data_IF_127610698696
#
_entry.id   IF_127610698696
#
_cell.length_a   1.000
_cell.length_b   1.000
_cell.length_c   1.000
_cell.angle_alpha   90.00
_cell.angle_beta   90.00
_cell.angle_gamma   90.00
#
_symmetry.space_group_name_H-M   'P 1'
#
loop_
_entity.id
_entity.type
_entity.pdbx_description
1 polymer ?
#
# COMPACT_ATOMS: atom_id res chain seq x y z
N UNK A 1 11.67 0.15 -19.16
CA UNK A 1 13.14 0.24 -18.55
C UNK A 1 12.57 -0.49 -16.99
N UNK A 2 13.12 -1.69 -17.13
CA UNK A 2 13.34 -2.67 -16.01
C UNK A 2 14.39 -1.60 -14.45
N UNK A 3 13.47 -0.47 -14.43
CA UNK A 3 14.52 -0.15 -12.78
C UNK A 3 15.10 -0.59 -11.79
N UNK A 4 15.33 -1.95 -11.99
CA UNK A 4 15.99 -2.89 -10.95
C UNK A 4 16.83 -1.69 -9.55
N UNK A 5 16.42 -2.03 -8.69
CA UNK A 5 17.06 -1.70 -7.72
C UNK A 5 18.93 -1.78 -7.18
N UNK A 6 19.51 -1.39 -7.65
CA UNK A 6 20.96 -1.25 -7.76
C UNK A 6 21.96 -1.97 -6.31
N UNK A 7 20.60 -2.38 -5.60
CA UNK A 7 21.12 -2.16 -3.65
C UNK A 7 20.66 -4.29 -4.39
N UNK A 8 19.78 -4.76 -5.37
CA UNK A 8 19.85 -6.17 -5.23
C UNK A 8 20.55 -7.28 -5.49
N UNK A 9 21.46 -8.17 -4.84
CA UNK A 9 22.71 -8.69 -5.30
C UNK A 9 22.52 -10.11 -5.71
N UNK A 10 21.27 -10.75 -5.24
CA UNK A 10 20.82 -11.91 -5.74
C UNK A 10 19.00 -11.79 -5.59
N UNK A 11 18.26 -11.81 -6.21
CA UNK A 11 16.86 -11.44 -6.47
C UNK A 11 15.92 -12.58 -6.02
N UNK A 12 16.83 -13.65 -6.22
CA UNK A 12 15.76 -14.96 -5.88
C UNK A 12 15.95 -15.12 -4.39
N UNK A 13 17.27 -15.19 -3.77
CA UNK A 13 17.41 -15.37 -2.19
C UNK A 13 16.31 -14.12 -1.57
N UNK A 14 16.47 -12.19 -2.12
CA UNK A 14 15.48 -11.23 -1.76
C UNK A 14 13.52 -12.06 -1.45
N UNK A 15 13.57 -12.57 -3.21
CA UNK A 15 12.19 -12.95 -3.14
C UNK A 15 11.60 -13.65 -2.18
N UNK A 16 12.58 -14.85 -1.67
CA UNK A 16 12.28 -16.10 -0.51
C UNK A 16 12.40 -15.31 0.28
N UNK A 17 13.00 -14.37 1.06
CA UNK A 17 12.78 -13.75 2.20
C UNK A 17 11.51 -12.89 2.61
N UNK A 18 11.42 -12.03 1.56
CA UNK A 18 10.44 -11.13 1.73
C UNK A 18 8.76 -12.09 1.68
N UNK A 19 8.70 -13.49 0.69
CA UNK A 19 7.53 -14.23 0.97
C UNK A 19 7.89 -14.83 2.00
N UNK A 20 8.30 -14.96 2.55
CA UNK A 20 8.70 -16.17 4.32
C UNK A 20 8.63 -14.64 4.87
N UNK A 21 8.81 -13.32 5.09
CA UNK A 21 8.05 -12.72 6.03
C UNK A 21 6.37 -12.25 5.72
N UNK A 22 6.22 -11.97 4.75
CA UNK A 22 4.92 -11.41 4.28
C UNK A 22 3.74 -12.82 4.70
N UNK A 23 4.26 -14.47 4.75
CA UNK A 23 3.43 -15.40 5.03
C UNK A 23 3.64 -15.40 6.23
N UNK A 24 4.69 -15.05 7.02
CA UNK A 24 4.62 -15.29 8.45
C UNK A 24 4.14 -14.16 8.89
N UNK A 25 3.82 -12.89 8.42
CA UNK A 25 2.90 -11.56 8.90
C UNK A 25 1.26 -12.14 8.66
N UNK A 26 1.42 -12.88 7.85
CA UNK A 26 0.11 -12.97 7.22
C UNK A 26 -0.71 -13.92 8.59
N UNK A 27 0.06 -14.73 8.84
CA UNK A 27 -0.38 -16.00 10.13
C UNK A 27 -0.44 -15.53 11.07
N UNK A 28 0.69 -14.45 11.64
CA UNK A 28 0.51 -13.73 12.76
C UNK A 28 -0.81 -12.75 12.86
N UNK A 29 -1.20 -12.35 12.11
CA UNK A 29 -2.59 -11.13 11.78
C UNK A 29 -3.24 -12.34 12.38
N UNK A 30 -3.77 -13.11 11.48
CA UNK A 30 -4.76 -14.28 11.94
C UNK A 30 -4.73 -15.23 13.30
N UNK A 31 -3.27 -15.25 13.96
CA UNK A 31 -3.14 -15.84 14.67
C UNK A 31 -3.83 -15.51 16.16
N UNK A 32 -3.32 -16.03 17.43
CA UNK A 32 -3.84 -15.91 18.35
C UNK A 32 -3.43 -14.53 19.00
N UNK A 33 -3.83 -13.24 19.88
CA UNK A 33 -3.26 -12.76 20.71
C UNK A 33 -3.08 -11.22 19.58
N UNK A 34 -3.75 -11.21 17.99
CA UNK A 34 -3.81 -10.11 17.34
C UNK A 34 -4.64 -9.19 17.41
N UNK A 35 -6.00 -9.89 18.45
CA UNK A 35 -7.39 -9.11 17.94
C UNK A 35 -7.42 -7.74 18.14
N UNK A 36 -6.84 -6.99 19.11
CA UNK A 36 -6.57 -5.53 19.02
C UNK A 36 -6.27 -4.93 17.16
N UNK A 37 -5.33 -5.28 16.63
CA UNK A 37 -4.91 -5.07 15.70
C UNK A 37 -6.18 -5.42 14.08
N UNK A 38 -6.59 -6.89 14.63
CA UNK A 38 -7.63 -6.74 13.66
C UNK A 38 -8.95 -5.79 13.79
N UNK A 39 -9.19 -5.86 15.38
CA UNK A 39 -10.00 -4.86 15.57
C UNK A 39 -9.92 -3.30 15.28
N UNK A 40 -9.04 -3.06 15.41
CA UNK A 40 -8.40 -1.68 14.22
C UNK A 40 -8.48 -1.33 13.06
N UNK A 41 -8.61 -2.31 12.29
CA UNK A 41 -8.98 -2.63 10.85
C UNK A 41 -9.97 -2.96 10.54
N UNK A 42 -11.01 -4.13 11.65
CA UNK A 42 -12.68 -3.57 10.99
C UNK A 42 -13.39 -2.55 11.68
N UNK A 43 -12.83 -1.84 12.64
CA UNK A 43 -13.23 -0.37 13.07
C UNK A 43 -13.00 0.66 11.82
N UNK A 44 -11.94 0.47 10.99
CA UNK A 44 -11.41 1.10 9.94
C UNK A 44 -12.08 1.14 8.70
N UNK A 45 -12.97 0.10 9.01
CA UNK A 45 -13.89 -0.29 7.80
C UNK A 45 -13.60 -1.19 6.47
N UNK A 46 -12.47 -1.84 7.19
CA UNK A 46 -11.84 -3.24 6.14
C UNK A 46 -12.87 -4.20 6.25
N UNK A 47 -13.22 -4.73 5.62
CA UNK A 47 -14.23 -6.19 4.76
C UNK A 47 -13.00 -7.62 5.15
N UNK A 48 -13.25 -7.91 5.99
CA UNK A 48 -12.08 -9.38 5.69
C UNK A 48 -11.64 -10.58 4.51
N UNK A 49 -12.32 -10.03 3.75
CA UNK A 49 -12.20 -10.43 2.44
C UNK A 49 -11.35 -9.88 1.80
N UNK A 50 -11.39 -8.58 1.68
CA UNK A 50 -10.34 -7.59 1.39
C UNK A 50 -8.89 -7.66 1.87
N UNK A 51 -8.87 -7.67 2.89
CA UNK A 51 -7.89 -7.96 3.60
C UNK A 51 -7.29 -9.61 3.59
N UNK A 52 -7.84 -10.81 3.15
CA UNK A 52 -7.36 -11.77 2.82
C UNK A 52 -6.65 -11.55 1.83
N UNK A 53 -7.21 -11.10 1.07
CA UNK A 53 -6.78 -10.99 -0.47
C UNK A 53 -5.62 -10.28 -0.87
N UNK A 54 -5.64 -9.04 0.00
CA UNK A 54 -4.96 -8.37 -0.11
C UNK A 54 -3.24 -8.95 0.56
N UNK A 55 -3.42 -9.96 1.34
CA UNK A 55 -2.58 -10.68 1.90
C UNK A 55 -1.92 -9.99 3.03
N UNK A 56 -2.72 -9.31 3.86
CA UNK A 56 -2.45 -8.60 4.87
C UNK A 56 -1.87 -9.13 6.19
N UNK A 57 -0.61 -8.64 6.51
CA UNK A 57 0.23 -9.25 7.75
C UNK A 57 -0.08 -8.20 8.71
N UNK A 58 0.81 -8.95 9.84
CA UNK A 58 0.96 -8.02 11.17
C UNK A 58 2.19 -8.76 11.72
N UNK A 59 3.33 -7.68 11.51
CA UNK A 59 4.83 -7.66 11.88
C UNK A 59 4.99 -7.33 13.02
N UNK A 60 4.77 -8.39 14.21
CA UNK A 60 4.64 -8.18 15.94
C UNK A 60 6.13 -7.32 16.18
N UNK A 61 7.24 -7.13 15.86
CA UNK A 61 7.91 -6.31 16.68
C UNK A 61 9.28 -5.96 15.19
N UNK A 62 10.09 -4.84 15.51
CA UNK A 62 11.22 -4.63 14.85
C UNK A 62 12.13 -5.45 14.64
N UNK A 63 12.44 -5.94 14.02
CA UNK A 63 13.55 -6.87 13.32
C UNK A 63 14.88 -6.22 12.54
N UNK A 64 16.24 -6.42 12.59
CA UNK A 64 16.78 -6.51 11.80
C UNK A 64 17.60 -7.32 11.17
N UNK A 65 17.75 -7.79 10.03
CA UNK A 65 18.22 -8.76 9.37
C UNK A 65 20.04 -8.59 8.36
N UNK A 66 20.85 -9.00 8.33
CA UNK A 66 22.32 -8.43 7.52
C UNK A 66 21.39 -8.37 5.74
N UNK A 67 21.91 -7.75 5.51
CA UNK A 67 21.23 -7.13 3.89
C UNK A 67 22.12 -8.82 3.37
N UNK A 68 23.12 -9.17 3.36
CA UNK A 68 23.69 -10.30 2.53
C UNK A 68 22.78 -11.12 2.30
N UNK A 69 22.25 -11.42 3.75
CA UNK A 69 21.56 -12.80 3.89
C UNK A 69 19.89 -12.32 3.28
N UNK A 70 19.48 -11.33 2.81
CA UNK A 70 18.69 -10.97 1.95
C UNK A 70 18.89 -10.73 0.56
N UNK A 71 20.04 -10.59 0.20
CA UNK A 71 20.67 -10.88 -1.22
C UNK A 71 20.49 -9.48 -1.71
N UNK A 72 20.94 -8.42 -0.83
CA UNK A 72 20.78 -6.98 -0.90
C UNK A 72 22.47 -6.93 -0.84
N UNK A 73 22.98 -5.16 -0.75
CA UNK A 73 23.51 -5.06 -0.54
C UNK A 73 23.59 -2.74 -0.30
N UNK A 74 24.67 -2.39 -0.05
CA UNK A 74 24.20 -1.24 0.25
C UNK A 74 23.88 -0.32 1.47
N UNK A 75 23.32 -1.29 2.57
CA UNK A 75 23.18 -1.43 3.84
C UNK A 75 23.44 -2.50 4.50
N UNK A 76 24.11 -2.22 5.81
CA UNK A 76 24.37 -3.62 6.46
C UNK A 76 23.27 -4.22 7.35
N UNK A 77 22.68 -3.45 7.46
CA UNK A 77 20.63 -4.34 7.77
C UNK A 77 19.85 -4.15 6.57
N UNK A 78 18.67 -4.93 6.31
CA UNK A 78 17.45 -4.52 6.58
C UNK A 78 16.35 -4.43 7.93
N UNK A 79 15.77 -2.95 7.59
CA UNK A 79 14.91 -3.56 8.83
C UNK A 79 13.30 -3.73 8.66
N UNK A 80 12.81 -4.53 9.04
CA UNK A 80 11.56 -4.80 9.14
C UNK A 80 11.01 -4.04 10.96
N UNK A 81 9.60 -2.78 10.32
CA UNK A 81 9.36 -2.72 11.84
C UNK A 81 8.37 -3.36 11.61
N UNK A 82 7.90 -2.73 13.01
CA UNK A 82 6.62 -3.57 13.79
C UNK A 82 5.52 -2.35 12.88
N UNK A 83 4.33 -3.43 12.20
CA UNK A 83 3.26 -2.73 11.51
C UNK A 83 2.40 -3.76 10.64
N UNK A 84 1.81 -2.99 10.18
CA UNK A 84 1.14 -3.87 9.51
C UNK A 84 1.74 -4.20 7.97
N UNK A 85 1.52 -5.13 7.13
CA UNK A 85 2.95 -5.95 6.37
C UNK A 85 1.48 -5.62 4.97
N UNK A 86 2.20 -4.65 3.82
CA UNK A 86 1.36 -4.64 2.73
C UNK A 86 1.97 -5.51 1.44
N UNK A 87 1.62 -6.39 1.29
CA UNK A 87 2.26 -6.78 0.24
C UNK A 87 1.77 -6.68 -1.39
N UNK A 88 2.67 -6.46 -2.30
CA UNK A 88 2.29 -5.36 -3.51
C UNK A 88 2.88 -6.85 -4.47
N UNK A 89 1.88 -7.45 -4.95
CA UNK A 89 1.97 -8.39 -5.93
C UNK A 89 1.30 -8.35 -7.37
N UNK A 90 2.21 -8.20 -8.45
CA UNK A 90 2.18 -8.12 -9.63
C UNK A 90 2.46 -9.70 -10.25
N UNK A 91 1.38 -10.36 -11.80
CA UNK A 91 1.93 -11.07 -12.00
C UNK A 91 1.96 -12.45 -11.39
N UNK A 92 1.23 -12.62 -10.38
CA UNK A 92 1.42 -13.41 -9.27
C UNK A 92 2.92 -13.53 -8.18
N UNK A 93 3.55 -12.15 -8.86
CA UNK A 93 5.17 -12.01 -7.93
C UNK A 93 5.18 -10.99 -7.25
N UNK A 94 5.88 -11.03 -5.77
CA UNK A 94 5.78 -10.49 -4.75
C UNK A 94 6.86 -9.37 -5.49
N UNK A 95 6.55 -8.39 -5.58
CA UNK A 95 7.50 -6.78 -5.89
C UNK A 95 7.67 -5.79 -5.20
N UNK A 96 6.69 -5.69 -4.02
CA UNK A 96 7.06 -4.81 -3.12
C UNK A 96 6.65 -5.24 -1.46
N UNK A 97 7.51 -4.39 -0.46
CA UNK A 97 6.93 -5.44 0.82
C UNK A 97 6.96 -3.72 1.31
N UNK A 98 5.51 -3.21 1.88
CA UNK A 98 5.60 -1.65 2.41
C UNK A 98 5.18 -2.44 3.97
N UNK A 99 5.33 -1.93 5.18
CA UNK A 99 4.90 -1.99 6.22
C UNK A 99 4.36 -0.65 6.94
N UNK A 100 3.14 -0.32 7.04
CA UNK A 100 2.48 0.74 7.69
C UNK A 100 2.74 0.74 9.60
N UNK A 101 3.55 1.16 10.02
CA UNK A 101 3.60 1.27 11.38
C UNK A 101 2.87 2.12 12.26
N UNK A 102 1.73 1.28 12.85
CA UNK A 102 1.17 2.33 13.89
C UNK A 102 1.87 3.64 14.76
N UNK A 103 2.14 4.57 14.48
CA UNK A 103 2.04 5.53 15.37
C UNK A 103 1.16 5.87 16.84
N UNK A 104 1.82 6.85 17.60
CA UNK A 104 0.84 6.94 18.98
C UNK A 104 -0.29 7.96 18.12
N UNK A 105 -1.25 8.08 17.99
CA UNK A 105 -2.42 7.99 17.36
C UNK A 105 -3.06 7.70 15.69
N UNK A 106 -2.33 7.09 15.60
CA UNK A 106 -3.06 6.57 13.86
C UNK A 106 -2.60 7.24 13.26
N UNK A 107 -1.78 8.12 12.80
CA UNK A 107 -0.83 8.85 11.74
C UNK A 107 0.13 8.17 11.63
N UNK A 108 -0.01 7.14 11.03
CA UNK A 108 1.27 5.86 10.73
C UNK A 108 1.98 6.42 9.95
N UNK A 109 3.64 5.55 9.53
CA UNK A 109 4.38 5.87 8.51
C UNK A 109 4.87 4.82 8.01
N UNK A 110 4.62 5.04 6.64
CA UNK A 110 4.94 3.81 5.60
C UNK A 110 6.43 3.39 5.37
N UNK A 111 6.71 2.29 5.52
CA UNK A 111 8.07 2.01 5.56
C UNK A 111 8.65 0.79 3.97
N UNK A 112 8.83 1.03 3.13
CA UNK A 112 9.05 -0.07 1.59
C UNK A 112 10.31 -0.88 2.74
N UNK A 113 10.45 -1.83 2.31
CA UNK A 113 11.27 -2.87 2.67
C UNK A 113 12.70 -2.84 1.66
N UNK A 114 13.96 -2.78 2.06
CA UNK A 114 15.10 -2.97 1.06
C UNK A 114 14.83 -3.58 0.18
N UNK A 115 15.57 -3.15 -1.00
CA UNK A 115 15.36 -4.29 -2.34
C UNK A 115 14.18 -4.24 -2.75
N UNK A 116 13.21 -3.40 -2.39
CA UNK A 116 11.55 -3.31 -3.22
C UNK A 116 11.97 -3.19 -4.46
N UNK A 117 10.88 -3.60 -5.34
CA UNK A 117 10.72 -2.86 -6.87
C UNK A 117 9.92 -1.77 -6.58
N UNK A 118 9.80 -0.58 -7.69
CA UNK A 118 9.53 0.73 -7.75
C UNK A 118 8.30 0.76 -8.03
N UNK A 119 7.54 -0.44 -7.78
CA UNK A 119 6.49 -0.46 -8.49
C UNK A 119 4.62 -0.26 -7.89
N UNK A 120 3.66 0.37 -8.55
CA UNK A 120 2.57 0.68 -7.23
C UNK A 120 1.50 -0.63 -7.04
N UNK A 121 1.46 -0.18 -5.87
CA UNK A 121 -0.25 -0.62 -5.81
C UNK A 121 -0.89 -0.30 -6.89
N UNK A 122 -1.63 -1.69 -7.51
CA UNK A 122 -2.48 -1.53 -8.49
C UNK A 122 -3.86 -2.92 -8.67
N UNK A 123 -5.20 -2.02 -8.28
CA UNK A 123 -6.01 -2.73 -7.70
C UNK A 123 -7.09 -2.66 -8.65
N UNK A 124 -7.18 -3.40 -10.11
CA UNK A 124 -7.91 -3.88 -11.10
C UNK A 124 -9.06 -3.60 -11.12
N UNK A 125 -9.82 -2.29 -11.80
CA UNK A 125 -11.31 -2.50 -11.73
C UNK A 125 -11.61 -3.00 -13.08
N UNK A 126 -13.18 -3.04 -13.02
CA UNK A 126 -13.72 -3.57 -14.26
C UNK A 126 -14.34 -2.83 -15.51
N UNK A 127 -13.72 -1.56 -15.23
CA UNK A 127 -14.29 -0.09 -16.36
C UNK A 127 -12.26 0.58 -16.50
N UNK A 128 -12.54 1.12 -17.58
CA UNK A 128 -11.09 2.24 -17.53
C UNK A 128 -11.00 3.26 -16.87
N UNK A 129 -11.64 3.66 -15.96
CA UNK A 129 -11.87 4.14 -14.52
C UNK A 129 -10.70 4.43 -13.87
N UNK A 130 -9.69 5.17 -13.62
CA UNK A 130 -8.45 5.28 -12.95
C UNK A 130 -8.52 6.11 -11.41
N UNK A 131 -8.39 5.61 -10.29
CA UNK A 131 -8.35 6.53 -9.52
C UNK A 131 -6.83 6.78 -8.68
N UNK A 132 -5.95 7.36 -8.64
CA UNK A 132 -4.75 7.26 -7.75
C UNK A 132 -5.24 8.31 -6.58
N UNK A 133 -4.56 7.15 -5.49
CA UNK A 133 -4.24 7.20 -4.35
C UNK A 133 -2.60 7.43 -3.75
N UNK A 134 -2.04 8.43 -2.94
CA UNK A 134 -0.76 8.17 -2.40
C UNK A 134 -0.74 6.70 -1.54
N UNK A 135 -1.40 6.13 -1.05
CA UNK A 135 -1.41 5.46 0.53
C UNK A 135 -1.74 4.03 -0.03
N UNK A 136 -1.29 2.81 0.36
CA UNK A 136 -2.00 1.65 0.00
C UNK A 136 -2.91 1.16 0.81
N UNK A 137 -3.20 1.48 1.81
CA UNK A 137 -4.55 1.20 2.79
C UNK A 137 -5.59 1.84 2.65
N UNK A 138 -5.61 3.10 1.85
CA UNK A 138 -6.47 3.88 1.45
C UNK A 138 -6.83 3.34 -0.19
N UNK A 139 -6.16 3.14 -1.19
CA UNK A 139 -6.14 2.17 -1.97
C UNK A 139 -7.32 1.00 -1.73
N UNK A 140 -6.70 0.39 -0.52
CA UNK A 140 -7.14 -0.91 -0.41
C UNK A 140 -8.68 -0.61 -0.21
N UNK A 141 -8.86 0.22 0.42
CA UNK A 141 -10.28 0.76 1.44
C UNK A 141 -10.87 1.10 0.33
N UNK A 142 -10.52 1.89 -0.73
CA UNK A 142 -11.07 2.68 -1.79
C UNK A 142 -11.72 1.88 -2.89
N UNK A 143 -10.96 0.75 -3.10
CA UNK A 143 -11.20 -0.81 -4.04
C UNK A 143 -12.78 -1.28 -3.58
N UNK A 144 -12.36 -1.27 -2.02
CA UNK A 144 -13.76 -2.49 -1.63
C UNK A 144 -14.31 -1.53 -1.80
N UNK A 145 -15.12 -0.13 -1.64
CA UNK A 145 -16.03 1.04 -1.15
C UNK A 145 -16.52 1.14 -3.18
N UNK A 146 -15.42 1.10 -3.82
CA UNK A 146 -15.98 1.63 -5.11
C UNK A 146 -16.41 0.30 -5.97
N UNK A 147 -16.56 -1.13 -5.45
CA UNK A 147 -17.03 -2.87 -5.71
C UNK A 147 -16.27 -2.46 -6.86
N UNK A 148 -14.69 -2.94 -7.06
CA UNK A 148 -14.21 -3.01 -8.34
C UNK A 148 -14.37 -2.53 -9.61
N UNK A 149 -15.28 -1.02 -9.22
CA UNK A 149 -15.64 -0.31 -10.54
C UNK A 149 -14.37 0.21 -11.46
N UNK A 150 -13.83 0.65 -10.21
CA UNK A 150 -12.33 1.63 -10.89
C UNK A 150 -11.31 0.59 -10.24
N UNK A 151 -10.29 0.79 -11.36
CA UNK A 151 -8.84 1.06 -11.08
C UNK A 151 -8.52 1.67 -10.11
N UNK A 152 -7.88 1.22 -8.71
CA UNK A 152 -7.37 1.96 -7.55
C UNK A 152 -5.80 1.59 -7.99
N UNK A 153 -5.33 2.83 -7.72
CA UNK A 153 -4.01 3.16 -8.01
C UNK A 153 -3.20 3.52 -6.78
N UNK A 154 -2.51 2.97 -5.96
CA UNK A 154 -1.71 3.57 -4.62
C UNK A 154 -0.16 4.24 -5.09
N UNK A 155 0.16 5.48 -5.20
CA UNK A 155 1.74 5.60 -5.64
C UNK A 155 2.97 5.48 -4.56
N UNK A 156 2.24 5.66 -3.14
CA UNK A 156 3.46 5.05 -2.48
C UNK A 156 4.47 6.32 -2.27
N UNK A 157 5.64 6.41 -2.43
CA UNK A 157 6.62 7.41 -1.89
C UNK A 157 7.53 6.93 -3.36
N UNK A 158 6.87 6.43 -4.35
CA UNK A 158 7.46 6.04 -5.68
C UNK A 158 7.51 7.15 -6.69
N UNK A 159 8.64 7.28 -7.52
CA UNK A 159 9.32 8.47 -8.16
C UNK A 159 7.95 8.69 -9.43
N UNK A 160 7.72 9.42 -10.29
CA UNK A 160 6.25 9.50 -10.66
C UNK A 160 6.64 8.96 -12.18
N UNK A 161 8.05 8.30 -12.62
CA UNK A 161 7.78 7.64 -13.87
C UNK A 161 7.43 6.42 -13.59
N UNK A 162 7.37 5.78 -12.27
CA UNK A 162 6.81 4.60 -11.99
C UNK A 162 5.51 4.51 -11.88
N UNK A 163 4.81 5.42 -12.15
CA UNK A 163 3.18 5.10 -11.97
C UNK A 163 2.91 5.49 -13.59
N UNK A 164 3.62 6.23 -13.82
CA UNK A 164 3.18 5.77 -16.32
C UNK A 164 2.65 4.29 -16.87
N UNK A 165 3.36 3.01 -16.32
CA UNK A 165 2.72 1.76 -17.06
C UNK A 165 0.82 1.43 -16.22
N UNK A 166 1.43 2.18 -15.12
CA UNK A 166 0.03 1.88 -14.52
C UNK A 166 -1.61 2.76 -14.40
N UNK A 167 -0.92 3.68 -14.96
CA UNK A 167 -2.09 4.90 -15.74
C UNK A 167 -2.13 5.00 -17.22
N UNK A 168 -1.47 3.92 -18.09
CA UNK A 168 -1.05 3.58 -19.61
C UNK A 168 -3.13 3.20 -19.46
N UNK A 169 -3.69 3.87 -20.26
CA UNK A 169 -5.05 3.49 -21.12
C UNK A 169 -6.07 3.93 -19.92
N UNK A 170 -5.68 4.59 -19.22
CA UNK A 170 -6.83 5.07 -18.06
C UNK A 170 -7.84 6.17 -18.89
N UNK A 171 -8.60 6.15 -19.10
CA UNK A 171 -10.28 6.49 -19.96
C UNK A 171 -10.79 7.99 -18.95
N UNK A 172 -10.74 8.09 -18.12
CA UNK A 172 -10.41 8.78 -16.72
C UNK A 172 -9.75 8.69 -15.82
N UNK A 173 -8.96 9.76 -15.25
CA UNK A 173 -8.45 9.22 -13.96
C UNK A 173 -8.54 10.45 -13.32
N UNK A 174 -8.83 10.36 -11.80
CA UNK A 174 -8.88 11.22 -10.64
C UNK A 174 -7.91 10.72 -9.92
N UNK A 175 -7.56 12.19 -9.33
CA UNK A 175 -6.21 12.12 -8.35
C UNK A 175 -7.12 12.18 -7.12
N UNK A 176 -7.10 11.48 -6.43
CA UNK A 176 -7.78 11.84 -4.50
C UNK A 176 -6.25 12.23 -3.77
N UNK A 177 -6.32 13.48 -3.15
CA UNK A 177 -5.37 13.81 -2.22
C UNK A 177 -6.34 14.06 -1.00
N UNK A 178 -5.47 13.36 0.02
CA UNK A 178 -5.91 14.24 1.33
C UNK A 178 -4.83 15.73 1.67
N UNK A 179 -5.24 16.15 2.89
CA UNK A 179 -4.56 17.47 2.95
C UNK A 179 -3.02 17.28 3.25
N UNK A 180 -2.55 16.05 3.62
CA UNK A 180 -1.13 15.62 3.64
C UNK A 180 -0.81 15.08 3.00
N UNK A 181 -1.18 14.91 1.62
CA UNK A 181 -0.57 14.13 0.66
C UNK A 181 -0.90 14.93 -0.57
N UNK A 182 -1.60 16.39 -0.73
CA UNK A 182 -1.68 17.22 -1.90
C UNK A 182 -0.51 17.51 -2.71
N UNK A 183 0.60 18.14 -1.76
CA UNK A 183 1.80 18.35 -2.62
C UNK A 183 3.09 17.15 -3.20
N UNK A 184 2.81 16.38 -2.84
CA UNK A 184 3.22 14.71 -3.31
C UNK A 184 2.40 14.46 -4.71
N UNK A 185 1.31 14.52 -4.62
CA UNK A 185 0.21 14.37 -6.05
C UNK A 185 -0.46 15.29 -6.68
N UNK A 186 0.29 16.46 -6.29
CA UNK A 186 0.17 17.75 -7.62
C UNK A 186 1.05 17.66 -8.61
N UNK A 187 1.92 17.01 -8.44
CA UNK A 187 3.01 16.75 -9.74
C UNK A 187 2.61 15.26 -10.71
N UNK A 188 1.75 14.85 -10.30
CA UNK A 188 0.99 13.43 -11.02
C UNK A 188 0.32 14.02 -12.40
N UNK A 189 0.63 14.28 -13.61
CA UNK A 189 -0.26 14.44 -14.43
C UNK A 189 -1.22 16.00 -14.14
N UNK A 190 -1.97 16.36 -15.29
CA UNK A 190 -2.49 17.66 -15.54
C UNK A 190 -3.73 17.60 -14.65
N UNK A 191 -4.42 16.56 -13.98
CA UNK A 191 -5.47 17.04 -13.51
C UNK A 191 -4.97 17.14 -12.26
N UNK A 192 -5.93 18.10 -11.53
CA UNK A 192 -5.85 19.00 -10.47
C UNK A 192 -6.18 17.90 -9.17
N UNK A 193 -5.68 17.57 -8.79
CA UNK A 193 -5.94 16.85 -7.17
C UNK A 193 -7.54 17.08 -7.12
N UNK A 194 -8.37 16.26 -6.77
CA UNK A 194 -9.15 16.51 -5.90
C UNK A 194 -9.14 16.24 -4.00
N UNK A 195 -9.07 17.67 -3.59
CA UNK A 195 -9.21 17.76 -2.46
C UNK A 195 -9.84 16.61 -1.50
N UNK A 196 -9.47 16.06 -0.24
CA UNK A 196 -10.34 15.47 0.30
C UNK A 196 -9.91 15.68 1.96
N UNK A 197 -10.93 16.36 2.76
CA UNK A 197 -10.60 16.69 4.16
C UNK A 197 -10.06 15.82 4.91
N UNK A 198 -9.15 15.73 5.79
CA UNK A 198 -8.74 14.45 6.94
C UNK A 198 -7.33 14.49 6.45
N UNK A 199 -6.75 13.09 7.15
CA UNK A 199 -5.17 12.88 6.98
C UNK A 199 -5.38 11.41 6.22
N UNK A 200 -6.33 10.63 6.39
CA UNK A 200 -6.70 9.23 4.93
C UNK A 200 -8.03 8.89 5.44
N UNK A 201 -8.11 8.33 3.94
CA UNK A 201 -9.49 7.37 3.86
C UNK A 201 -9.62 6.30 5.14
N UNK A 202 -8.55 6.03 5.38
CA UNK A 202 -8.90 5.04 7.01
C UNK A 202 -9.54 5.74 8.08
N UNK A 203 -8.72 7.40 8.43
CA UNK A 203 -9.42 7.81 9.17
C UNK A 203 -11.14 8.65 8.59
N UNK A 204 -10.97 8.94 7.81
CA UNK A 204 -13.05 8.92 7.43
C UNK A 204 -13.75 7.55 7.93
N UNK A 205 -13.16 6.55 7.09
CA UNK A 205 -14.14 5.45 7.08
C UNK A 205 -14.46 5.33 9.22
N UNK A 206 -13.26 5.87 9.81
CA UNK A 206 -13.21 5.49 11.17
C UNK A 206 -14.90 5.90 12.09
N UNK A 207 -14.45 7.50 11.06
CA UNK A 207 -15.35 8.60 11.66
C UNK A 207 -17.06 8.39 11.31
N UNK A 208 -17.07 7.64 10.37
CA UNK A 208 -17.99 7.35 9.25
C UNK A 208 -18.49 7.86 8.59
N UNK A 209 -17.76 9.05 7.71
CA UNK A 209 -17.59 10.05 7.17
C UNK A 209 -17.22 9.66 5.23
N UNK A 210 -16.72 8.02 5.48
CA UNK A 210 -16.07 7.72 4.03
C UNK A 210 -17.42 7.60 3.35
N UNK A 211 -18.27 6.86 3.21
CA UNK A 211 -19.47 7.15 2.30
C UNK A 211 -20.03 7.80 1.55
N UNK A 212 -19.99 8.98 2.81
CA UNK A 212 -20.44 10.58 2.01
C UNK A 212 -19.59 10.80 1.30
N UNK A 213 -18.46 11.05 1.50
CA UNK A 213 -17.13 11.78 1.04
C UNK A 213 -17.04 11.03 -0.36
N UNK A 214 -16.79 9.51 -0.69
CA UNK A 214 -16.89 8.88 -1.82
C UNK A 214 -18.12 9.15 -2.93
N UNK A 215 -19.42 9.05 -2.37
CA UNK A 215 -21.06 9.42 -2.90
C UNK A 215 -20.83 10.71 -3.83
N UNK A 216 -19.92 11.65 -3.03
CA UNK A 216 -19.80 13.14 -3.62
C UNK A 216 -18.68 13.20 -4.55
N UNK A 217 -17.69 12.44 -4.26
CA UNK A 217 -17.01 12.28 -5.46
C UNK A 217 -17.02 11.48 -6.46
N UNK A 218 -17.44 10.23 -6.61
CA UNK A 218 -17.77 9.04 -7.61
C UNK A 218 -19.09 9.53 -8.31
N UNK A 219 -19.41 10.37 -7.71
CA UNK A 219 -21.05 10.44 -8.99
C UNK A 219 -20.99 10.53 -9.95
#
# INVERSE_FOLDING_TARGET
MDTRNETITDPGLWNEKAVAVTVKATKMLWGKHNESIQAWLFESGFALKTLKEAFIGWQVRNTRRPADSWGTQGVDKILLPEGLTIPVIRDKELKRVVIFRMGHGHDGEYHTVEGSDAVPLVLSGTTRRTVLVRRELDALLLHQELNNQWTVVASGDLPQGALATALQGAEELRVLAMDSDAEALASVEATSPVPVKGTSLVELARKGLLADTLASLFK
#
